data_IF_535539075557
#
_entry.id   IF_535539075557
#
_cell.length_a   1.000
_cell.length_b   1.000
_cell.length_c   1.000
_cell.angle_alpha   90.00
_cell.angle_beta   90.00
_cell.angle_gamma   90.00
#
_symmetry.space_group_name_H-M   'P 1'
#
loop_
_entity.id
_entity.type
_entity.pdbx_description
1 polymer ?
#
# COMPACT_ATOMS: atom_id res chain seq x y z
N UNK A 1 28.02 15.71 2.44
CA UNK A 1 28.36 16.06 0.94
C UNK A 1 27.06 16.22 0.43
N UNK A 2 26.39 17.75 0.28
CA UNK A 2 25.29 18.22 -0.65
C UNK A 2 25.60 18.62 -1.74
N UNK A 3 24.95 18.01 -2.57
CA UNK A 3 24.53 18.40 -4.09
C UNK A 3 23.49 18.96 -4.28
N UNK A 4 24.09 20.31 -4.77
CA UNK A 4 23.67 21.79 -5.27
C UNK A 4 23.30 21.08 -6.57
N UNK A 5 21.87 21.16 -6.74
CA UNK A 5 21.23 20.86 -7.72
C UNK A 5 21.18 22.54 -8.56
N UNK A 6 21.93 23.09 -8.95
CA UNK A 6 21.78 24.25 -10.21
C UNK A 6 20.49 24.21 -11.25
N UNK A 7 20.10 24.84 -10.69
CA UNK A 7 18.45 24.45 -12.10
C UNK A 7 19.24 26.03 -13.23
N UNK A 8 19.82 25.25 -14.27
CA UNK A 8 20.19 26.38 -15.53
C UNK A 8 18.66 27.21 -16.00
N UNK A 9 17.84 28.23 -15.48
CA UNK A 9 16.88 28.63 -15.83
C UNK A 9 17.85 29.28 -17.56
N UNK A 10 17.50 28.69 -18.41
CA UNK A 10 17.71 29.18 -19.72
C UNK A 10 16.63 30.09 -20.02
N UNK A 11 16.87 31.66 -19.50
CA UNK A 11 16.05 32.73 -20.08
C UNK A 11 16.28 33.03 -21.30
N UNK A 12 15.34 32.60 -22.54
CA UNK A 12 15.46 33.05 -23.69
C UNK A 12 14.51 34.43 -23.55
N UNK A 13 15.40 35.16 -23.79
CA UNK A 13 14.27 36.68 -23.83
C UNK A 13 13.98 36.48 -24.98
N UNK A 14 12.33 36.69 -24.82
CA UNK A 14 11.55 36.10 -26.30
C UNK A 14 11.46 38.25 -26.58
N UNK A 15 12.22 38.19 -27.74
CA UNK A 15 11.68 39.51 -28.32
C UNK A 15 10.39 40.53 -27.74
N UNK A 16 9.87 41.25 -27.61
CA UNK A 16 8.71 41.78 -27.86
C UNK A 16 8.01 42.33 -28.31
N UNK A 17 9.20 42.66 -30.00
CA UNK A 17 8.46 43.50 -31.13
C UNK A 17 7.76 42.13 -31.81
N UNK A 18 7.98 40.77 -31.75
CA UNK A 18 6.93 39.60 -31.82
C UNK A 18 5.72 39.45 -31.37
N UNK A 19 5.29 39.88 -30.63
CA UNK A 19 4.27 39.97 -29.89
C UNK A 19 3.70 41.45 -30.50
N UNK A 20 3.85 42.09 -30.68
CA UNK A 20 3.57 43.17 -31.50
C UNK A 20 2.99 42.79 -33.31
N UNK A 21 3.57 42.31 -33.87
CA UNK A 21 2.94 41.43 -35.21
C UNK A 21 2.23 41.00 -35.51
N UNK A 22 1.98 40.25 -33.91
CA UNK A 22 0.30 38.94 -34.31
C UNK A 22 -0.39 39.62 -33.96
N UNK A 23 -0.97 41.01 -33.46
CA UNK A 23 -1.94 41.82 -32.88
C UNK A 23 -2.71 42.75 -34.07
N UNK A 24 -1.69 43.00 -35.17
CA UNK A 24 -2.06 44.11 -36.02
C UNK A 24 -2.65 43.48 -37.45
N UNK A 25 -2.58 42.51 -37.60
CA UNK A 25 -2.81 42.35 -38.95
C UNK A 25 -4.05 41.03 -39.42
N UNK A 26 -5.40 40.93 -38.40
CA UNK A 26 -6.66 40.53 -37.98
C UNK A 26 -7.84 41.34 -37.67
N UNK A 27 -7.52 42.70 -38.35
CA UNK A 27 -8.96 43.24 -38.28
C UNK A 27 -9.54 43.26 -39.23
N UNK A 28 -9.68 42.43 -40.39
CA UNK A 28 -10.49 42.26 -41.40
C UNK A 28 -11.80 41.54 -41.53
N UNK A 29 -12.73 42.40 -41.18
CA UNK A 29 -14.25 42.10 -41.44
C UNK A 29 -14.91 40.53 -40.86
N UNK A 30 -14.52 39.99 -39.80
CA UNK A 30 -14.78 38.70 -39.30
C UNK A 30 -16.53 39.63 -38.72
N UNK A 31 -17.65 39.09 -39.29
CA UNK A 31 -18.86 39.41 -39.27
C UNK A 31 -19.16 38.69 -37.27
N UNK A 32 -19.06 39.51 -36.13
CA UNK A 32 -19.24 38.94 -35.06
C UNK A 32 -20.49 38.54 -34.61
N UNK A 33 -20.85 37.31 -35.48
CA UNK A 33 -21.67 36.16 -34.87
C UNK A 33 -21.84 36.19 -33.42
N UNK A 34 -23.24 36.91 -32.81
CA UNK A 34 -23.32 37.07 -31.18
C UNK A 34 -23.14 35.96 -31.15
N UNK A 35 -22.51 35.74 -29.99
CA UNK A 35 -21.76 34.34 -29.10
C UNK A 35 -23.40 33.97 -28.55
N UNK A 36 -23.64 32.90 -29.04
CA UNK A 36 -24.58 31.96 -27.98
C UNK A 36 -24.03 31.85 -26.67
N UNK A 37 -25.02 32.22 -25.62
CA UNK A 37 -24.62 31.79 -24.42
C UNK A 37 -25.08 30.24 -24.35
N UNK A 38 -23.67 29.64 -24.82
CA UNK A 38 -23.37 28.31 -23.77
C UNK A 38 -23.52 28.39 -22.88
N UNK A 39 -25.03 27.55 -22.42
CA UNK A 39 -25.03 27.56 -20.78
C UNK A 39 -23.50 27.36 -20.24
N UNK A 40 -23.71 27.63 -18.74
CA UNK A 40 -22.67 27.76 -18.08
C UNK A 40 -22.07 25.99 -18.08
N UNK A 41 -20.77 26.08 -18.42
CA UNK A 41 -19.90 24.62 -18.82
C UNK A 41 -20.64 23.76 -17.42
N UNK A 42 -21.11 22.82 -17.62
CA UNK A 42 -21.78 21.70 -16.72
C UNK A 42 -20.44 21.55 -16.13
N UNK A 43 -19.63 21.14 -14.80
CA UNK A 43 -18.36 20.96 -14.52
C UNK A 43 -18.23 19.34 -14.26
N UNK A 44 -18.19 18.80 -15.69
CA UNK A 44 -18.02 17.58 -16.06
C UNK A 44 -16.68 17.20 -14.94
N UNK A 45 -17.19 15.81 -14.27
CA UNK A 45 -16.08 15.72 -13.29
C UNK A 45 -15.23 14.63 -13.79
N UNK A 46 -14.09 14.50 -13.45
CA UNK A 46 -12.50 14.57 -13.60
C UNK A 46 -12.93 12.54 -14.43
N UNK A 47 -14.02 11.78 -13.72
CA UNK A 47 -14.06 10.59 -14.22
C UNK A 47 -14.82 10.60 -15.56
N UNK A 48 -16.35 11.38 -15.03
CA UNK A 48 -17.05 11.63 -16.45
C UNK A 48 -16.38 11.81 -17.88
N UNK A 49 -15.03 12.93 -17.68
CA UNK A 49 -14.38 13.26 -18.75
C UNK A 49 -13.22 12.14 -19.28
N UNK A 50 -12.36 11.28 -18.17
CA UNK A 50 -11.86 10.06 -18.72
C UNK A 50 -12.83 9.32 -19.44
N UNK A 51 -13.92 8.68 -19.16
CA UNK A 51 -14.99 8.02 -19.10
C UNK A 51 -15.25 8.34 -20.88
N UNK A 52 -15.13 9.47 -21.35
CA UNK A 52 -16.06 10.16 -22.35
C UNK A 52 -14.97 10.32 -22.91
N UNK A 53 -13.42 10.57 -22.67
CA UNK A 53 -12.27 10.57 -23.67
C UNK A 53 -11.81 9.24 -24.00
N UNK A 54 -12.50 8.14 -23.72
CA UNK A 54 -12.14 6.72 -23.12
C UNK A 54 -10.83 6.55 -23.34
N UNK A 55 -10.02 7.02 -22.43
CA UNK A 55 -8.82 7.32 -21.51
C UNK A 55 -8.78 5.47 -20.68
N UNK A 56 -7.46 4.98 -21.19
CA UNK A 56 -7.39 3.68 -20.42
C UNK A 56 -7.29 3.94 -18.51
N UNK A 57 -8.01 3.05 -18.18
CA UNK A 57 -7.72 3.03 -16.66
C UNK A 57 -7.13 2.37 -16.22
N UNK A 58 -6.15 2.74 -15.05
CA UNK A 58 -5.22 1.95 -14.07
C UNK A 58 -5.89 0.94 -13.92
N UNK A 59 -4.84 0.08 -13.44
CA UNK A 59 -5.32 -0.88 -12.78
C UNK A 59 -5.84 -0.99 -11.11
N UNK A 60 -6.84 -1.52 -10.82
CA UNK A 60 -7.71 -1.19 -9.77
C UNK A 60 -7.93 -2.69 -8.76
N UNK A 61 -8.60 -2.51 -7.78
CA UNK A 61 -8.87 -4.30 -7.14
C UNK A 61 -9.73 -4.83 -7.46
N UNK A 62 -10.63 -4.46 -8.51
CA UNK A 62 -11.67 -5.46 -9.14
C UNK A 62 -11.17 -6.30 -10.46
N UNK A 63 -10.12 -5.13 -10.69
CA UNK A 63 -9.58 -6.01 -12.52
C UNK A 63 -8.12 -6.73 -12.44
N UNK A 64 -7.31 -6.19 -11.29
CA UNK A 64 -6.16 -7.01 -10.83
C UNK A 64 -5.84 -8.11 -10.79
N UNK A 65 -5.07 -8.91 -11.42
CA UNK A 65 -5.04 -10.15 -11.01
C UNK A 65 -3.70 -10.39 -10.52
N UNK A 66 -4.26 -11.12 -9.28
CA UNK A 66 -3.61 -11.05 -7.98
C UNK A 66 -2.23 -11.92 -8.10
N UNK A 67 -1.11 -11.85 -8.40
CA UNK A 67 0.09 -12.50 -8.08
C UNK A 67 0.71 -13.12 -6.99
N UNK A 68 1.46 -14.06 -6.77
CA UNK A 68 1.83 -14.61 -5.65
C UNK A 68 2.79 -13.41 -4.82
N UNK A 69 3.44 -13.04 -5.30
CA UNK A 69 4.54 -12.18 -5.16
C UNK A 69 4.04 -10.46 -4.26
N UNK A 70 2.74 -10.10 -5.29
CA UNK A 70 2.00 -9.15 -4.53
C UNK A 70 1.01 -9.29 -3.12
N UNK A 71 0.82 -10.94 -3.85
CA UNK A 71 0.08 -11.44 -2.01
C UNK A 71 0.43 -11.65 -0.56
N UNK A 72 2.17 -12.33 -0.78
CA UNK A 72 2.85 -12.41 -0.02
C UNK A 72 3.21 -11.24 0.42
N UNK A 73 3.86 -9.88 -0.17
CA UNK A 73 3.93 -8.49 0.29
C UNK A 73 2.72 -7.98 0.88
N UNK A 74 1.43 -7.58 0.32
CA UNK A 74 0.34 -7.41 1.39
C UNK A 74 0.31 -8.13 2.64
N UNK A 75 0.15 -9.44 2.68
CA UNK A 75 0.26 -10.48 3.98
C UNK A 75 1.77 -9.76 4.95
N UNK A 76 2.45 -9.43 4.15
CA UNK A 76 3.77 -9.22 5.22
C UNK A 76 3.19 -8.03 6.02
N UNK A 77 2.67 -6.91 5.14
CA UNK A 77 2.59 -5.32 5.46
C UNK A 77 1.12 -5.65 6.61
N UNK A 78 0.37 -5.95 6.32
CA UNK A 78 -0.85 -6.92 7.25
C UNK A 78 -0.34 -7.57 8.07
N UNK A 79 0.14 -8.41 8.24
CA UNK A 79 0.90 -9.01 9.80
C UNK A 79 1.59 -8.42 10.59
N UNK A 80 2.56 -7.08 9.75
CA UNK A 80 3.24 -6.44 10.46
C UNK A 80 2.29 -5.06 11.18
N UNK A 81 0.95 -5.07 10.84
CA UNK A 81 0.57 -3.97 11.39
C UNK A 81 -0.61 -4.53 12.35
N UNK A 82 -1.04 -6.08 12.28
CA UNK A 82 -1.67 -6.91 13.61
C UNK A 82 -0.43 -7.15 14.73
N UNK A 83 0.54 -7.28 14.46
CA UNK A 83 1.87 -7.48 15.28
C UNK A 83 2.13 -5.76 16.02
N UNK A 84 1.91 -4.45 14.99
CA UNK A 84 1.98 -3.64 16.00
C UNK A 84 0.95 -3.23 17.26
N UNK A 85 -0.36 -3.81 16.65
CA UNK A 85 -1.67 -3.51 17.55
C UNK A 85 -1.60 -4.59 18.71
N UNK A 86 -1.24 -5.78 18.40
CA UNK A 86 -0.61 -6.83 19.59
C UNK A 86 0.39 -6.00 20.56
N UNK A 87 1.49 -5.32 19.96
CA UNK A 87 2.36 -4.75 20.76
C UNK A 87 1.23 -3.55 21.88
N UNK A 88 0.63 -2.89 20.79
CA UNK A 88 0.14 -1.53 21.67
C UNK A 88 -1.23 -1.98 22.43
N UNK A 89 -1.80 -3.14 22.13
CA UNK A 89 -3.07 -3.33 23.29
C UNK A 89 -2.37 -4.34 24.62
N UNK A 90 -1.46 -5.21 24.35
CA UNK A 90 -0.34 -5.59 25.84
C UNK A 90 0.09 -4.28 26.33
N UNK A 91 0.82 -3.64 25.83
CA UNK A 91 1.57 -2.73 26.08
C UNK A 91 0.67 -1.46 27.28
N UNK A 92 -0.50 -0.88 26.24
CA UNK A 92 -1.63 -0.51 26.90
C UNK A 92 -2.56 -0.89 27.89
N UNK A 93 -2.63 -2.42 27.77
CA UNK A 93 -3.69 -2.85 28.52
C UNK A 93 -2.89 -3.60 29.87
N UNK A 94 -1.33 -3.65 29.63
CA UNK A 94 -1.11 -3.63 30.96
C UNK A 94 -1.05 -2.64 32.09
N UNK A 95 -1.40 -1.57 31.66
CA UNK A 95 -1.48 -0.15 32.27
C UNK A 95 -3.16 0.08 33.16
N UNK A 96 -3.89 -0.67 32.26
CA UNK A 96 -5.33 -0.86 33.05
C UNK A 96 -5.80 -1.77 34.27
N UNK A 97 -4.97 -3.23 33.26
CA UNK A 97 -5.28 -4.56 34.15
C UNK A 97 -4.26 -4.60 35.58
N UNK A 98 -5.31 -4.40 36.74
CA UNK A 98 -4.48 -5.13 37.97
C UNK A 98 -3.86 -6.37 37.75
N UNK A 99 -2.33 -6.42 37.97
CA UNK A 99 -1.53 -8.04 38.08
C UNK A 99 -1.30 -8.41 36.92
N UNK A 100 -1.50 -7.18 35.78
CA UNK A 100 -0.62 -7.39 34.43
C UNK A 100 -1.10 -8.61 33.67
N UNK A 101 -0.49 -8.62 32.69
CA UNK A 101 -0.38 -10.19 31.95
C UNK A 101 -0.23 -11.39 32.40
N UNK A 102 -0.19 -12.01 33.72
CA UNK A 102 -0.35 -13.04 34.69
C UNK A 102 -1.85 -13.18 34.92
N UNK A 103 -2.53 -12.01 35.27
CA UNK A 103 -4.39 -11.76 35.79
C UNK A 103 -4.78 -11.90 34.40
N UNK A 104 -4.72 -11.47 33.10
CA UNK A 104 -4.70 -11.77 32.07
C UNK A 104 -5.21 -13.24 31.63
N UNK A 105 -4.14 -14.05 31.48
CA UNK A 105 -3.91 -15.14 31.37
C UNK A 105 -5.10 -15.85 32.48
N UNK A 106 -4.68 -15.97 33.24
CA UNK A 106 -5.57 -16.31 34.33
C UNK A 106 -7.52 -16.28 34.31
N UNK A 107 -7.75 -14.80 33.73
CA UNK A 107 -9.08 -14.67 32.87
C UNK A 107 -8.78 -15.64 32.19
N UNK A 108 -8.07 -15.92 31.35
CA UNK A 108 -8.66 -16.14 29.89
C UNK A 108 -8.60 -18.18 30.28
N UNK A 109 -7.84 -18.40 30.85
CA UNK A 109 -7.70 -19.67 31.81
C UNK A 109 -9.03 -19.91 32.54
N UNK A 110 -10.00 -19.35 33.42
CA UNK A 110 -10.77 -19.54 34.16
C UNK A 110 -12.28 -19.61 32.56
N UNK A 111 -12.15 -18.80 31.93
CA UNK A 111 -13.21 -18.78 30.75
C UNK A 111 -13.66 -20.79 30.37
N UNK A 112 -12.75 -21.48 30.68
CA UNK A 112 -13.00 -22.71 30.30
C UNK A 112 -13.33 -23.35 28.52
N UNK A 113 -12.68 -22.39 28.41
CA UNK A 113 -12.57 -22.52 26.79
C UNK A 113 -11.94 -24.32 26.44
N UNK A 114 -12.60 -24.86 25.72
CA UNK A 114 -12.06 -26.44 25.26
C UNK A 114 -11.01 -26.20 24.21
N UNK A 115 -10.09 -27.11 24.71
CA UNK A 115 -8.47 -27.43 24.08
C UNK A 115 -8.67 -27.05 22.41
N UNK A 116 -9.39 -27.29 21.70
CA UNK A 116 -9.41 -27.14 20.63
C UNK A 116 -9.52 -25.80 20.08
N UNK A 117 -10.52 -25.12 20.73
CA UNK A 117 -10.93 -23.73 20.43
C UNK A 117 -9.56 -22.89 21.01
N UNK A 118 -8.89 -23.43 22.20
CA UNK A 118 -7.75 -22.67 22.44
C UNK A 118 -6.63 -23.43 21.37
N UNK A 119 -6.11 -24.01 20.78
CA UNK A 119 -5.36 -24.46 20.17
C UNK A 119 -5.43 -23.37 18.45
N UNK A 120 -6.94 -23.64 18.34
CA UNK A 120 -7.00 -22.52 17.11
C UNK A 120 -6.55 -21.54 17.44
N UNK A 121 -7.29 -20.55 18.67
CA UNK A 121 -6.99 -19.51 18.67
C UNK A 121 -5.06 -18.84 18.99
N UNK A 122 -4.36 -19.82 19.13
CA UNK A 122 -2.97 -19.78 20.21
C UNK A 122 -2.50 -19.91 17.89
N UNK A 123 -2.95 -20.66 17.58
CA UNK A 123 -2.43 -20.93 16.00
C UNK A 123 -2.61 -19.84 15.15
N UNK A 124 -3.82 -19.09 15.04
CA UNK A 124 -4.02 -17.58 14.68
C UNK A 124 -3.64 -16.58 15.47
N UNK A 125 -2.75 -16.26 16.57
CA UNK A 125 -1.94 -15.50 17.18
C UNK A 125 -0.98 -15.37 16.44
N UNK A 126 -0.21 -16.94 16.80
CA UNK A 126 1.05 -17.21 16.22
C UNK A 126 1.38 -16.67 14.76
N UNK A 127 0.74 -17.26 14.07
CA UNK A 127 0.74 -17.15 12.24
C UNK A 127 0.85 -15.38 12.14
N UNK A 128 0.67 -14.58 12.12
CA UNK A 128 1.13 -12.94 12.14
C UNK A 128 2.87 -13.36 12.30
N UNK A 129 2.88 -13.81 13.62
CA UNK A 129 4.61 -13.89 14.40
C UNK A 129 5.34 -14.33 13.52
N UNK A 130 5.03 -15.67 13.30
CA UNK A 130 5.71 -16.56 12.37
C UNK A 130 6.12 -16.14 10.88
N UNK A 131 4.97 -15.67 10.44
CA UNK A 131 4.83 -14.96 9.23
C UNK A 131 5.52 -14.15 8.97
N UNK A 132 5.57 -12.71 9.50
CA UNK A 132 6.28 -11.70 9.05
C UNK A 132 7.77 -11.77 9.65
N UNK A 133 7.84 -12.67 10.69
CA UNK A 133 9.39 -13.34 10.81
C UNK A 133 9.73 -13.72 9.69
N UNK A 134 9.37 -14.90 9.05
CA UNK A 134 10.40 -15.75 8.06
C UNK A 134 10.52 -15.01 6.64
N UNK A 135 8.94 -14.00 6.52
CA UNK A 135 9.11 -13.16 4.93
C UNK A 135 10.05 -11.97 4.89
N UNK A 136 10.15 -11.26 6.63
CA UNK A 136 11.16 -10.30 6.82
C UNK A 136 12.68 -10.85 6.84
N UNK A 137 12.77 -12.02 7.09
CA UNK A 137 14.63 -12.68 6.66
C UNK A 137 14.78 -12.87 5.41
N UNK A 138 13.67 -13.01 4.75
CA UNK A 138 13.61 -13.27 2.86
C UNK A 138 13.78 -11.87 2.54
N UNK A 139 12.53 -10.97 3.07
CA UNK A 139 13.18 -9.10 2.39
C UNK A 139 15.15 -8.98 2.81
N UNK A 140 15.53 -9.43 4.03
CA UNK A 140 16.69 -9.12 4.44
C UNK A 140 17.86 -9.72 3.25
N UNK A 141 17.38 -10.82 2.78
CA UNK A 141 18.18 -11.47 1.54
C UNK A 141 18.07 -11.36 0.89
N UNK A 142 17.14 -10.24 0.54
CA UNK A 142 17.09 -9.31 -0.91
C UNK A 142 17.66 -7.88 -0.92
N UNK A 143 18.08 -7.44 0.14
CA UNK A 143 18.60 -6.24 0.52
C UNK A 143 19.83 -6.49 0.27
N UNK A 144 20.90 -7.99 0.23
CA UNK A 144 21.93 -8.38 0.27
C UNK A 144 22.18 -9.16 -1.07
N UNK A 145 21.43 -8.83 -1.86
CA UNK A 145 21.47 -8.82 -3.37
C UNK A 145 20.78 -10.72 -3.85
N UNK A 146 20.41 -11.45 -2.65
CA UNK A 146 20.33 -12.78 -2.78
C UNK A 146 18.78 -13.13 -3.65
N UNK A 147 18.39 -14.38 -4.46
CA UNK A 147 17.05 -14.95 -4.33
C UNK A 147 16.68 -13.73 -5.49
N UNK A 148 17.10 -13.05 -6.41
CA UNK A 148 16.04 -11.53 -6.85
C UNK A 148 15.85 -12.42 -8.55
N UNK A 149 16.24 -13.69 -8.59
CA UNK A 149 15.11 -13.84 -9.75
C UNK A 149 14.21 -14.77 -9.52
N UNK A 150 13.17 -14.29 -10.63
CA UNK A 150 11.78 -14.91 -10.83
C UNK A 150 11.09 -15.95 -9.90
N UNK A 151 11.89 -16.98 -10.63
CA UNK A 151 12.03 -18.33 -10.21
C UNK A 151 12.33 -18.76 -8.26
N UNK A 152 13.56 -17.83 -8.15
CA UNK A 152 13.78 -18.16 -6.78
C UNK A 152 12.78 -17.29 -5.91
N UNK A 153 12.17 -15.80 -5.91
CA UNK A 153 11.11 -15.31 -5.75
C UNK A 153 10.10 -16.23 -5.61
N UNK A 154 9.48 -16.80 -6.28
CA UNK A 154 8.54 -18.35 -6.29
C UNK A 154 8.23 -18.91 -4.68
N UNK A 155 9.94 -19.98 -5.62
CA UNK A 155 10.42 -20.70 -4.04
C UNK A 155 10.28 -20.64 -3.32
N UNK A 156 10.76 -19.35 -3.04
CA UNK A 156 11.33 -18.90 -1.29
C UNK A 156 10.01 -18.61 -0.73
N UNK A 157 8.88 -17.93 -1.66
CA UNK A 157 7.81 -17.22 -1.25
C UNK A 157 6.76 -18.77 -0.48
N UNK A 158 6.91 -19.98 -1.31
CA UNK A 158 6.68 -20.72 -1.03
C UNK A 158 6.83 -21.83 0.20
N UNK A 159 8.17 -21.51 0.14
CA UNK A 159 8.84 -22.07 1.24
C UNK A 159 8.58 -21.57 2.77
N UNK A 160 8.46 -20.09 2.54
CA UNK A 160 8.60 -19.37 3.89
C UNK A 160 6.85 -19.37 4.42
N UNK A 161 5.94 -19.19 3.37
CA UNK A 161 4.69 -19.54 3.88
C UNK A 161 4.14 -21.17 4.35
N UNK A 162 4.96 -22.09 4.04
CA UNK A 162 4.83 -23.37 4.88
C UNK A 162 5.46 -23.21 5.80
N UNK A 163 6.59 -22.72 6.26
CA UNK A 163 7.47 -22.83 7.36
C UNK A 163 6.80 -21.99 7.97
N UNK A 164 5.92 -20.95 7.84
CA UNK A 164 5.35 -20.03 8.47
C UNK A 164 4.04 -20.50 9.46
N UNK A 165 2.91 -21.48 8.56
CA UNK A 165 2.30 -22.27 9.13
C UNK A 165 2.50 -23.60 9.77
N UNK A 166 3.81 -23.98 9.84
CA UNK A 166 4.33 -25.22 10.43
C UNK A 166 4.40 -24.39 11.84
N UNK A 167 5.06 -23.45 11.86
CA UNK A 167 6.02 -22.81 13.11
C UNK A 167 4.80 -22.41 14.01
N UNK A 168 3.54 -21.60 13.03
CA UNK A 168 2.54 -21.12 14.03
C UNK A 168 1.67 -22.91 14.70
N UNK A 169 1.71 -23.97 13.99
CA UNK A 169 1.15 -25.22 14.71
C UNK A 169 1.93 -25.20 15.67
N UNK A 170 3.52 -25.70 15.23
CA UNK A 170 4.62 -25.89 16.44
C UNK A 170 4.12 -24.89 17.40
N UNK A 171 4.53 -23.96 18.23
CA UNK A 171 4.14 -22.89 18.57
C UNK A 171 2.81 -22.93 19.87
N UNK A 172 1.67 -23.38 18.76
CA UNK A 172 -0.05 -23.42 19.78
C UNK A 172 0.12 -24.98 20.08
N UNK A 173 1.25 -26.13 19.72
CA UNK A 173 0.90 -27.37 20.57
C UNK A 173 1.96 -27.16 21.78
N UNK A 174 2.40 -26.16 22.04
CA UNK A 174 3.37 -25.40 23.38
C UNK A 174 2.31 -25.53 24.43
#
# INVERSE_FOLDING_TARGET
MALCYARLFCRRSIDPRIFRNLYTSSLRNVAVSKPQLMGAPVCESHDERNMRLKRPMSPHLTIYQIQLTSALSISHRTTGMILSSYAMLLGLGTLFIPGGIPCLIEMITNLGLAAPILFVGKTLLALPATYHTYNGIRHLAWDLGMFLTIKEVYSTGYVVSALSVISAIALAAL
#
